data_IF_375950533148
#
_entry.id   IF_375950533148
#
_cell.length_a   1.000
_cell.length_b   1.000
_cell.length_c   1.000
_cell.angle_alpha   90.00
_cell.angle_beta   90.00
_cell.angle_gamma   90.00
#
_symmetry.space_group_name_H-M   'P 1'
#
loop_
_entity.id
_entity.type
_entity.pdbx_description
1 polymer ?
#
# COMPACT_ATOMS: atom_id res chain seq x y z
N UNK A 1 3.40 8.45 20.61
CA UNK A 1 3.50 8.14 20.51
C UNK A 1 4.30 8.10 21.90
N UNK A 2 3.92 8.47 23.25
CA UNK A 2 5.07 8.39 24.35
C UNK A 2 5.43 6.75 24.88
N UNK A 3 6.67 6.17 24.48
CA UNK A 3 6.43 4.95 24.67
C UNK A 3 6.62 4.54 26.03
N UNK A 4 5.67 3.50 26.51
CA UNK A 4 5.77 3.24 27.46
C UNK A 4 6.60 2.71 27.81
N UNK A 5 7.80 3.21 28.68
CA UNK A 5 8.62 2.14 29.33
C UNK A 5 8.56 1.59 30.64
N UNK A 6 9.26 0.44 30.21
CA UNK A 6 8.76 -0.77 31.54
C UNK A 6 10.38 -1.15 32.12
N UNK A 7 10.04 -2.15 33.22
CA UNK A 7 11.14 -2.57 33.92
C UNK A 7 11.76 -3.35 33.25
N UNK A 8 13.19 -3.67 33.01
CA UNK A 8 13.40 -4.51 32.73
C UNK A 8 13.18 -6.01 33.38
N UNK A 9 13.45 -5.73 34.74
CA UNK A 9 12.25 -6.78 35.90
C UNK A 9 11.14 -6.83 35.14
N UNK A 10 10.37 -6.95 34.77
CA UNK A 10 9.40 -6.98 34.20
C UNK A 10 9.40 -7.81 32.97
N UNK A 11 10.08 -7.65 32.50
CA UNK A 11 10.21 -7.76 30.98
C UNK A 11 11.21 -9.52 31.09
N UNK A 12 11.75 -9.84 32.62
CA UNK A 12 12.18 -10.89 32.31
C UNK A 12 11.58 -12.10 33.33
N UNK A 13 10.64 -11.60 33.75
CA UNK A 13 9.20 -12.06 34.63
C UNK A 13 8.45 -12.68 33.28
N UNK A 14 8.13 -12.28 31.94
CA UNK A 14 7.23 -12.21 31.11
C UNK A 14 7.69 -13.43 30.52
N UNK A 15 9.25 -13.06 30.22
CA UNK A 15 10.14 -14.07 29.79
C UNK A 15 10.17 -15.85 29.90
N UNK A 16 9.85 -15.91 31.54
CA UNK A 16 9.89 -17.10 32.14
C UNK A 16 8.60 -18.00 32.45
N UNK A 17 7.37 -17.22 31.90
CA UNK A 17 6.12 -17.83 31.82
C UNK A 17 6.31 -18.94 30.55
N UNK A 18 5.40 -20.10 30.62
CA UNK A 18 4.99 -21.21 30.57
C UNK A 18 4.50 -20.78 28.62
N UNK A 19 3.95 -19.89 29.02
CA UNK A 19 2.90 -19.58 27.59
C UNK A 19 4.05 -18.75 25.91
N UNK A 20 5.15 -18.34 27.05
CA UNK A 20 6.15 -17.63 26.21
C UNK A 20 7.64 -19.05 25.57
N UNK A 21 7.86 -19.03 24.68
CA UNK A 21 8.55 -19.40 23.89
C UNK A 21 10.30 -18.20 24.43
N UNK A 22 10.74 -18.52 25.46
CA UNK A 22 12.13 -17.83 25.89
C UNK A 22 13.46 -18.01 25.00
N UNK A 23 13.00 -19.04 23.95
CA UNK A 23 14.04 -18.80 23.00
C UNK A 23 14.32 -18.06 21.72
N UNK A 24 13.01 -18.02 21.21
CA UNK A 24 12.50 -17.23 20.69
C UNK A 24 12.10 -15.66 20.74
N UNK A 25 11.99 -15.41 21.98
CA UNK A 25 11.44 -14.03 22.55
C UNK A 25 12.13 -13.30 23.01
N UNK A 26 11.83 -12.16 22.93
CA UNK A 26 13.05 -10.81 23.20
C UNK A 26 12.99 -9.63 23.64
N UNK A 27 13.31 -9.19 24.53
CA UNK A 27 13.34 -7.73 25.12
C UNK A 27 13.94 -6.70 24.30
N UNK A 28 12.80 -5.72 24.12
CA UNK A 28 13.45 -4.62 22.82
C UNK A 28 13.54 -3.58 23.89
N UNK A 29 14.51 -2.25 23.44
CA UNK A 29 14.02 -1.31 23.77
C UNK A 29 14.09 0.03 22.14
N UNK A 30 12.85 0.60 22.24
CA UNK A 30 12.45 1.04 21.08
C UNK A 30 12.49 3.29 21.35
N UNK A 31 13.54 3.68 20.39
CA UNK A 31 13.58 5.40 20.44
C UNK A 31 13.43 5.79 19.27
N UNK A 32 12.88 6.57 19.09
CA UNK A 32 12.84 7.19 17.91
C UNK A 32 13.85 8.49 18.42
N UNK A 33 14.74 8.65 17.00
CA UNK A 33 16.06 9.82 17.66
C UNK A 33 15.47 10.98 15.90
N UNK A 34 15.61 12.19 16.46
CA UNK A 34 15.57 12.98 15.27
C UNK A 34 17.28 13.13 14.67
N UNK A 35 17.65 13.28 13.70
CA UNK A 35 18.69 12.96 12.98
C UNK A 35 19.15 14.56 12.44
N UNK A 36 20.65 14.79 12.36
CA UNK A 36 20.67 16.26 12.59
C UNK A 36 20.95 16.09 11.19
N UNK A 37 21.28 15.40 10.15
CA UNK A 37 21.71 14.75 8.66
C UNK A 37 20.58 14.75 7.95
N UNK A 38 19.79 14.44 8.50
CA UNK A 38 18.30 14.36 7.40
C UNK A 38 17.15 14.29 8.27
N UNK A 39 15.69 15.18 7.33
CA UNK A 39 14.88 15.51 7.54
C UNK A 39 13.94 13.93 8.05
N UNK A 40 13.87 13.75 9.03
CA UNK A 40 13.09 12.28 9.75
C UNK A 40 13.61 11.70 10.70
N UNK A 41 12.77 11.23 11.45
CA UNK A 41 13.09 10.26 12.98
C UNK A 41 13.60 8.64 12.41
N UNK A 42 14.54 8.31 12.81
CA UNK A 42 15.63 6.96 12.86
C UNK A 42 15.33 6.08 13.83
N UNK A 43 14.74 4.91 14.12
CA UNK A 43 13.80 3.87 15.15
C UNK A 43 15.32 3.72 15.60
N UNK A 44 16.21 3.60 16.45
CA UNK A 44 16.99 3.25 17.39
C UNK A 44 16.49 1.96 18.23
N UNK A 45 16.68 0.21 17.86
CA UNK A 45 16.02 -0.71 18.60
C UNK A 45 17.41 -1.73 19.02
N UNK A 46 17.42 -1.57 20.18
CA UNK A 46 18.14 -2.14 20.93
C UNK A 46 17.83 -3.44 21.10
N UNK A 47 18.69 -4.60 21.04
CA UNK A 47 17.79 -6.08 21.20
C UNK A 47 18.89 -6.91 22.06
N UNK A 48 18.04 -7.92 23.03
CA UNK A 48 19.38 -8.97 23.53
C UNK A 48 20.33 -9.50 22.47
N UNK A 49 21.20 -9.53 22.56
CA UNK A 49 22.44 -10.24 21.68
C UNK A 49 22.18 -11.95 21.06
N UNK A 50 21.83 -12.47 20.15
CA UNK A 50 21.49 -13.34 19.48
C UNK A 50 20.08 -13.77 19.37
N UNK A 51 18.84 -12.68 19.35
CA UNK A 51 17.84 -12.37 19.29
C UNK A 51 17.15 -11.75 18.47
N UNK A 52 18.00 -11.94 17.40
CA UNK A 52 18.23 -10.46 16.43
C UNK A 52 17.15 -11.28 15.34
N UNK A 53 17.10 -12.63 15.21
CA UNK A 53 15.91 -13.11 14.20
C UNK A 53 14.60 -12.95 14.83
N UNK A 54 14.47 -12.60 15.84
CA UNK A 54 12.52 -12.29 16.35
C UNK A 54 12.41 -10.94 15.76
N UNK A 55 13.67 -10.13 15.57
CA UNK A 55 12.88 -8.81 15.06
C UNK A 55 12.89 -8.72 13.32
N UNK A 56 14.34 -9.74 12.92
CA UNK A 56 14.48 -9.67 11.76
C UNK A 56 13.44 -10.75 10.80
N UNK A 57 13.95 -12.03 11.17
CA UNK A 57 13.44 -13.31 10.69
C UNK A 57 11.59 -13.50 10.66
N UNK A 58 10.44 -12.50 11.42
CA UNK A 58 8.96 -12.79 11.13
C UNK A 58 8.93 -11.83 10.14
N UNK A 59 9.26 -11.44 9.30
CA UNK A 59 9.09 -11.00 8.28
C UNK A 59 9.69 -12.22 6.89
N UNK A 60 8.93 -12.84 6.89
CA UNK A 60 9.37 -13.65 5.43
C UNK A 60 10.27 -13.10 4.40
N UNK A 61 11.51 -13.64 3.98
CA UNK A 61 12.62 -13.36 3.01
C UNK A 61 13.20 -12.15 2.98
N UNK A 62 13.51 -11.97 4.40
CA UNK A 62 14.06 -10.65 4.36
C UNK A 62 15.92 -11.20 4.59
N UNK A 63 16.65 -10.45 3.46
CA UNK A 63 17.59 -10.35 3.18
C UNK A 63 18.95 -9.63 3.29
N UNK A 64 20.13 -9.78 3.86
CA UNK A 64 20.31 -9.19 4.53
C UNK A 64 22.02 -9.16 4.25
N UNK A 65 22.35 -8.31 3.79
CA UNK A 65 23.73 -7.87 3.09
C UNK A 65 24.78 -8.06 4.43
N UNK A 66 26.12 -8.96 4.90
CA UNK A 66 26.32 -9.25 5.97
C UNK A 66 26.38 -9.31 6.93
N UNK A 67 26.59 -8.97 8.15
CA UNK A 67 26.42 -10.11 9.55
C UNK A 67 25.02 -9.52 10.48
N UNK A 68 23.99 -10.86 10.27
CA UNK A 68 22.77 -10.51 10.42
C UNK A 68 23.03 -11.07 12.31
N UNK A 69 23.92 -10.86 12.85
CA UNK A 69 23.75 -11.48 14.46
C UNK A 69 24.76 -10.33 15.72
N UNK A 70 24.41 -9.94 16.11
CA UNK A 70 25.45 -9.25 17.27
C UNK A 70 26.31 -9.44 18.19
N UNK A 71 25.87 -11.20 18.37
CA UNK A 71 26.76 -11.92 19.14
C UNK A 71 28.57 -12.01 19.07
N UNK A 72 28.90 -11.75 19.97
CA UNK A 72 30.33 -11.59 19.68
C UNK A 72 31.10 -10.12 19.04
N UNK A 73 30.38 -9.44 18.94
CA UNK A 73 30.68 -8.01 18.46
C UNK A 73 30.68 -7.25 19.31
N UNK A 74 31.72 -5.62 18.93
CA UNK A 74 31.72 -5.01 20.34
C UNK A 74 30.05 -3.97 19.78
N UNK A 75 29.97 -3.32 21.27
CA UNK A 75 29.12 -2.22 21.53
C UNK A 75 28.85 -0.79 20.45
N UNK A 76 30.01 -1.04 19.59
CA UNK A 76 29.72 0.09 18.21
C UNK A 76 29.40 -0.55 17.21
N UNK A 77 28.60 -1.98 17.29
CA UNK A 77 28.45 -2.57 16.08
C UNK A 77 27.01 -2.49 15.98
N UNK A 78 26.15 -2.00 14.73
CA UNK A 78 25.17 -1.81 14.14
C UNK A 78 24.70 -2.51 12.84
N UNK A 79 23.32 -3.43 12.80
CA UNK A 79 22.65 -3.07 11.99
C UNK A 79 21.73 -2.18 11.25
N UNK A 80 21.53 -1.75 10.08
CA UNK A 80 21.23 -0.75 9.91
C UNK A 80 19.82 -1.23 8.34
N UNK A 81 18.81 -0.44 8.67
CA UNK A 81 17.90 -0.53 7.21
C UNK A 81 18.20 -0.31 6.40
N UNK A 82 17.64 -0.38 5.15
CA UNK A 82 18.02 0.14 4.03
C UNK A 82 17.87 1.53 3.43
N UNK A 83 16.71 2.26 4.18
CA UNK A 83 16.91 4.17 4.22
C UNK A 83 17.72 4.42 5.21
N UNK A 84 18.35 4.03 6.45
CA UNK A 84 19.09 4.46 6.88
C UNK A 84 20.39 4.66 6.13
N UNK A 85 20.98 3.25 5.53
CA UNK A 85 21.79 2.94 4.79
C UNK A 85 21.61 4.03 3.43
N UNK A 86 20.82 4.00 2.87
CA UNK A 86 20.57 5.41 1.71
C UNK A 86 21.01 6.80 2.58
N UNK A 87 20.29 6.99 3.37
CA UNK A 87 20.59 8.59 3.85
C UNK A 87 22.05 8.85 4.13
N UNK A 88 22.85 7.80 4.62
CA UNK A 88 23.97 7.74 5.21
C UNK A 88 25.23 7.51 4.38
N UNK A 89 24.92 6.76 2.84
CA UNK A 89 25.37 6.71 2.00
C UNK A 89 26.15 5.25 2.38
N UNK A 90 26.01 4.54 3.72
CA UNK A 90 26.47 3.30 4.50
C UNK A 90 26.66 2.11 3.54
N UNK A 91 28.00 1.10 4.10
CA UNK A 91 28.11 -0.09 3.23
C UNK A 91 28.41 -1.03 4.31
N UNK A 92 28.31 -1.89 4.09
CA UNK A 92 28.75 -2.98 4.89
C UNK A 92 30.16 -2.59 5.39
N UNK A 93 30.32 -2.68 6.34
CA UNK A 93 31.83 -2.75 7.28
C UNK A 93 32.24 -0.92 7.73
N UNK A 94 31.35 0.19 6.97
CA UNK A 94 31.33 1.65 7.05
C UNK A 94 31.46 1.47 8.42
N UNK A 95 31.76 3.24 8.94
CA UNK A 95 31.38 3.45 9.99
C UNK A 95 30.03 4.88 9.66
N UNK A 96 29.06 5.02 10.48
CA UNK A 96 28.61 5.80 10.60
C UNK A 96 27.97 6.82 11.46
N UNK A 97 27.73 8.03 12.28
CA UNK A 97 27.63 8.89 13.12
C UNK A 97 26.17 9.44 13.45
N UNK A 98 25.62 8.78 14.55
CA UNK A 98 24.64 9.09 14.99
C UNK A 98 24.62 9.50 16.76
N UNK A 99 23.96 10.22 16.58
CA UNK A 99 24.09 10.98 18.04
C UNK A 99 25.55 11.07 18.58
N UNK A 100 26.18 12.18 17.89
CA UNK A 100 27.54 12.24 18.68
C UNK A 100 28.47 10.84 18.56
N UNK A 101 27.92 9.70 18.93
CA UNK A 101 28.82 8.07 18.72
C UNK A 101 28.79 8.05 17.13
N UNK A 102 29.86 6.90 17.14
CA UNK A 102 30.40 6.36 15.64
C UNK A 102 30.27 4.78 16.05
N UNK A 103 29.41 4.24 15.11
CA UNK A 103 28.94 3.06 15.09
C UNK A 103 29.77 2.37 13.63
N UNK A 104 29.47 1.31 13.65
CA UNK A 104 30.45 0.36 12.92
C UNK A 104 29.45 -0.93 11.84
N UNK A 105 29.01 -0.11 10.80
CA UNK A 105 28.04 -1.49 10.34
C UNK A 105 28.34 -2.46 9.34
N UNK A 106 27.72 -3.61 10.59
CA UNK A 106 28.09 -4.76 9.98
C UNK A 106 27.13 -5.47 9.16
N UNK A 107 25.65 -5.26 9.29
CA UNK A 107 24.91 -5.89 8.34
C UNK A 107 23.94 -4.46 8.08
N UNK A 108 23.32 -4.89 6.34
CA UNK A 108 22.10 -4.14 6.25
C UNK A 108 21.06 -4.81 5.77
N UNK A 109 19.71 -4.40 6.36
CA UNK A 109 18.59 -5.06 6.04
C UNK A 109 18.29 -4.51 4.53
N UNK A 110 17.56 -5.57 3.69
CA UNK A 110 17.24 -5.21 2.15
C UNK A 110 15.51 -4.43 2.80
N UNK A 111 15.37 -3.60 1.55
CA UNK A 111 14.03 -2.89 2.01
C UNK A 111 12.30 -4.12 1.31
N UNK A 112 12.06 -3.96 2.94
CA UNK A 112 11.25 -4.99 3.60
C UNK A 112 9.33 -3.75 2.86
N UNK A 113 9.56 -2.20 3.12
CA UNK A 113 8.63 -1.72 3.04
C UNK A 113 7.67 -1.80 4.22
N UNK A 114 6.23 -1.47 4.37
CA UNK A 114 5.81 -0.90 5.50
C UNK A 114 5.37 -2.43 6.01
N UNK A 115 5.99 -2.22 7.57
CA UNK A 115 5.69 -3.50 8.82
C UNK A 115 5.73 -2.66 10.12
N UNK A 116 5.12 -3.90 10.96
CA UNK A 116 5.52 -3.50 12.58
C UNK A 116 6.45 -4.37 12.66
N UNK A 117 7.84 -4.05 13.91
CA UNK A 117 7.79 -2.78 14.25
C UNK A 117 7.98 -1.45 13.42
N UNK A 118 7.90 -0.78 13.31
CA UNK A 118 7.66 0.79 12.57
C UNK A 118 9.07 0.49 11.93
N UNK A 119 8.47 0.74 10.98
CA UNK A 119 9.95 0.67 9.25
C UNK A 119 11.20 0.20 9.56
N UNK A 120 11.37 -1.10 9.45
CA UNK A 120 12.55 -1.55 9.85
C UNK A 120 13.37 -1.05 8.71
N UNK A 121 13.19 -0.64 7.58
CA UNK A 121 14.06 -0.49 6.49
C UNK A 121 14.27 0.82 7.35
N UNK A 122 14.09 1.90 8.63
CA UNK A 122 14.29 3.05 8.92
C UNK A 122 14.89 2.87 10.27
N UNK A 123 15.23 1.61 10.43
CA UNK A 123 15.92 1.04 11.88
C UNK A 123 17.38 1.16 11.80
N UNK A 124 18.05 1.53 13.26
CA UNK A 124 19.11 1.04 13.86
C UNK A 124 19.26 0.18 14.83
N UNK A 125 19.43 -1.46 14.41
CA UNK A 125 19.52 -2.46 15.78
C UNK A 125 20.89 -1.78 15.83
N UNK A 126 20.39 -2.48 17.31
CA UNK A 126 22.02 -2.48 18.24
C UNK A 126 21.89 -3.14 19.47
N UNK A 127 23.22 -3.36 20.56
CA UNK A 127 22.85 -4.57 21.47
C UNK A 127 21.81 -3.38 22.56
N UNK A 128 20.97 -4.53 23.25
CA UNK A 128 19.92 -3.78 24.48
C UNK A 128 20.87 -3.03 25.58
N UNK A 129 22.22 -3.16 25.83
CA UNK A 129 22.73 -3.12 26.80
C UNK A 129 23.51 -1.73 26.20
N UNK A 130 23.85 -1.38 25.52
CA UNK A 130 24.59 -0.36 24.58
C UNK A 130 23.67 0.51 24.50
N UNK A 131 22.60 0.43 23.66
CA UNK A 131 21.19 1.15 23.55
C UNK A 131 20.64 1.94 24.87
N UNK A 132 20.31 1.12 26.35
CA UNK A 132 20.21 1.50 26.94
C UNK A 132 21.10 2.74 27.95
N UNK A 133 22.25 2.39 27.70
CA UNK A 133 23.53 3.38 28.27
C UNK A 133 23.29 4.48 27.73
N UNK A 134 23.51 4.52 25.99
CA UNK A 134 23.47 5.69 25.03
C UNK A 134 22.09 6.64 25.27
N UNK A 135 21.22 6.00 26.23
CA UNK A 135 20.13 6.66 25.71
C UNK A 135 19.93 7.24 27.25
N UNK A 136 20.55 7.01 28.01
CA UNK A 136 20.43 6.97 29.85
C UNK A 136 19.21 6.38 30.13
N UNK A 137 19.21 5.42 29.80
CA UNK A 137 17.87 4.61 30.28
C UNK A 137 18.40 3.04 30.71
N UNK A 138 18.84 2.92 32.14
CA UNK A 138 19.49 1.90 32.43
C UNK A 138 18.20 1.04 33.12
N UNK A 139 18.29 -0.27 32.98
CA UNK A 139 17.58 -1.44 33.46
C UNK A 139 15.94 -1.08 32.86
N UNK A 140 15.99 -0.19 31.61
CA UNK A 140 14.65 0.17 31.18
C UNK A 140 14.45 -0.31 29.76
N UNK A 141 13.13 -1.38 29.37
CA UNK A 141 12.85 -1.42 28.11
C UNK A 141 11.79 -0.72 27.50
N UNK A 142 11.34 -0.87 25.82
CA UNK A 142 9.98 -0.35 25.68
C UNK A 142 9.31 -1.14 25.55
N UNK A 143 9.10 -2.53 25.08
CA UNK A 143 8.63 -3.78 25.28
C UNK A 143 9.08 -5.26 25.30
N UNK A 144 8.61 -6.20 25.15
CA UNK A 144 8.69 -7.66 25.04
C UNK A 144 8.12 -8.27 23.66
N UNK A 145 8.99 -8.20 22.51
CA UNK A 145 8.18 -9.53 21.37
C UNK A 145 8.52 -10.78 21.93
N UNK A 146 6.65 -10.88 22.09
CA UNK A 146 6.86 -12.70 22.52
C UNK A 146 6.28 -13.41 21.02
N UNK A 147 7.46 -14.27 21.69
CA UNK A 147 6.64 -15.69 20.51
C UNK A 147 6.26 -16.81 21.40
N UNK A 148 4.77 -16.95 21.22
CA UNK A 148 4.09 -18.19 21.88
C UNK A 148 4.68 -19.20 22.03
N UNK A 149 4.70 -20.19 22.43
CA UNK A 149 4.89 -21.58 22.82
C UNK A 149 4.03 -22.31 21.81
N UNK A 150 2.48 -22.12 21.89
CA UNK A 150 1.54 -22.77 21.27
C UNK A 150 0.61 -21.91 20.18
N UNK A 151 -0.25 -21.04 20.53
CA UNK A 151 -0.80 -20.65 20.03
C UNK A 151 -0.89 -18.95 19.97
N UNK A 152 -0.94 -17.95 19.30
CA UNK A 152 -0.98 -16.19 19.46
C UNK A 152 -1.98 -15.94 20.09
N UNK A 153 -3.62 -16.55 20.15
CA UNK A 153 -4.72 -16.45 20.60
C UNK A 153 -4.56 -16.76 21.81
N UNK A 154 -4.15 -17.62 22.60
CA UNK A 154 -4.34 -18.25 23.73
C UNK A 154 -3.11 -17.57 24.83
N UNK A 155 -2.05 -17.30 23.80
CA UNK A 155 -1.24 -16.49 25.00
C UNK A 155 -1.39 -15.10 24.79
N UNK A 156 -2.08 -14.54 24.00
CA UNK A 156 -2.44 -13.11 24.19
C UNK A 156 -3.83 -12.88 25.23
N UNK A 157 -4.48 -13.93 25.13
CA UNK A 157 -5.98 -13.65 26.22
C UNK A 157 -4.98 -14.05 27.67
N UNK A 158 -4.21 -14.76 28.15
CA UNK A 158 -3.41 -15.37 29.15
C UNK A 158 -2.38 -14.30 29.96
N UNK A 159 -1.91 -13.49 28.49
CA UNK A 159 -0.70 -12.27 28.94
C UNK A 159 -1.95 -11.00 29.38
N UNK A 160 -2.81 -11.39 28.94
CA UNK A 160 -4.27 -9.58 28.55
C UNK A 160 -4.24 -9.55 30.44
N UNK A 161 -4.63 -10.89 30.66
CA UNK A 161 -5.07 -11.18 31.87
C UNK A 161 -4.31 -11.29 33.01
N UNK A 162 -3.31 -11.41 33.06
CA UNK A 162 -2.12 -11.61 33.78
C UNK A 162 -1.44 -9.91 33.76
N UNK A 163 -1.35 -9.26 32.77
CA UNK A 163 -1.19 -8.23 32.66
C UNK A 163 -1.59 -7.21 32.26
N UNK A 164 -3.32 -6.90 33.11
CA UNK A 164 -4.26 -6.02 32.66
C UNK A 164 -3.91 -4.35 32.55
N UNK A 165 -2.91 -3.61 33.24
CA UNK A 165 -2.41 -2.72 32.67
C UNK A 165 -1.68 -2.27 31.81
N UNK A 166 -1.13 -3.20 30.98
CA UNK A 166 -0.44 -3.11 29.64
C UNK A 166 -1.07 -3.70 28.87
N UNK A 167 -0.71 -2.88 27.66
CA UNK A 167 -1.60 -3.11 26.15
C UNK A 167 -0.52 -4.39 25.30
N UNK A 168 -1.17 -5.31 25.14
CA UNK A 168 -1.10 -6.82 24.35
C UNK A 168 -1.23 -6.47 23.30
N UNK A 169 -0.15 -6.55 21.46
CA UNK A 169 -1.07 -6.44 20.90
C UNK A 169 -0.45 -7.76 19.73
N UNK A 170 -1.56 -8.32 19.29
CA UNK A 170 -1.05 -9.05 18.46
C UNK A 170 -0.41 -8.91 16.90
N UNK A 171 0.28 -9.78 16.12
CA UNK A 171 0.38 -9.52 14.81
C UNK A 171 -0.73 -9.36 14.25
N UNK A 172 -1.79 -10.77 14.86
CA UNK A 172 -3.48 -10.61 14.03
C UNK A 172 -4.09 -9.17 14.23
N UNK A 173 -3.74 -8.64 15.37
CA UNK A 173 -4.97 -7.20 15.43
C UNK A 173 -3.68 -6.20 14.38
N UNK A 174 -2.83 -5.62 14.42
CA UNK A 174 -1.96 -5.31 13.85
C UNK A 174 -2.54 -5.32 12.06
N UNK A 175 -2.46 -6.95 11.78
CA UNK A 175 -2.89 -6.83 10.45
C UNK A 175 -3.99 -6.69 10.10
N UNK A 176 -5.27 -7.13 11.09
CA UNK A 176 -6.68 -6.62 11.55
C UNK A 176 -6.96 -5.18 10.84
N UNK A 177 -5.88 -4.40 11.65
CA UNK A 177 -6.29 -2.86 11.45
C UNK A 177 -5.95 -2.12 10.45
N UNK A 178 -4.80 -3.03 9.75
CA UNK A 178 -4.48 -2.81 8.49
C UNK A 178 -5.15 -3.03 7.23
N UNK A 179 -5.72 -4.16 7.57
CA UNK A 179 -6.56 -4.88 6.76
C UNK A 179 -7.92 -3.70 6.52
N UNK A 180 -8.77 -3.71 7.70
CA UNK A 180 -10.10 -2.41 7.98
C UNK A 180 -9.40 -1.17 7.34
N UNK A 181 -8.37 -0.76 7.68
CA UNK A 181 -8.31 0.45 6.96
C UNK A 181 -8.26 0.70 5.59
N UNK A 182 -7.10 -0.42 4.86
CA UNK A 182 -7.17 -0.64 3.62
C UNK A 182 -8.83 -0.82 3.18
N UNK A 183 -9.63 -1.56 3.94
CA UNK A 183 -10.46 -2.13 3.17
C UNK A 183 -11.50 -0.17 3.28
N UNK A 184 -11.63 0.04 4.39
CA UNK A 184 -12.07 1.39 4.71
C UNK A 184 -11.68 2.81 2.80
N UNK A 185 -10.41 2.72 2.80
CA UNK A 185 -9.29 3.13 1.86
C UNK A 185 -10.45 2.74 0.42
N UNK A 186 -10.36 1.36 0.17
CA UNK A 186 -10.60 0.76 -0.93
C UNK A 186 -12.48 1.12 -0.93
N UNK A 187 -13.28 0.91 -0.14
CA UNK A 187 -14.93 1.49 -0.19
C UNK A 187 -14.97 2.92 -0.73
N UNK A 188 -14.09 3.78 0.17
CA UNK A 188 -14.12 5.26 -0.20
C UNK A 188 -13.59 5.87 -2.00
N UNK A 189 -12.71 4.43 -2.55
CA UNK A 189 -11.95 5.06 -3.35
C UNK A 189 -12.63 4.29 -4.66
N UNK A 190 -13.68 3.00 -4.51
CA UNK A 190 -14.88 2.46 -5.40
C UNK A 190 -16.07 3.39 -5.42
N UNK A 191 -17.13 4.16 -4.03
CA UNK A 191 -17.60 5.02 -4.04
C UNK A 191 -17.01 5.88 -5.28
N UNK A 192 -15.72 6.92 -5.42
CA UNK A 192 -15.36 8.03 -6.67
C UNK A 192 -16.00 7.46 -8.09
N UNK A 193 -15.13 5.94 -7.81
CA UNK A 193 -15.33 4.94 -9.31
C UNK A 193 -16.21 5.21 -9.36
N UNK A 194 -17.59 4.63 -9.05
CA UNK A 194 -19.13 4.17 -9.28
C UNK A 194 -19.54 6.05 -9.49
N UNK A 195 -19.42 7.01 -8.74
CA UNK A 195 -19.55 8.31 -9.09
C UNK A 195 -19.28 8.64 -10.72
N UNK A 196 -17.70 8.65 -10.68
CA UNK A 196 -17.16 8.83 -12.02
C UNK A 196 -17.46 7.82 -13.15
N UNK A 197 -18.02 6.46 -13.20
CA UNK A 197 -19.12 6.10 -14.09
C UNK A 197 -19.88 6.30 -14.54
N UNK A 198 -20.60 6.62 -13.32
CA UNK A 198 -22.36 7.30 -13.44
C UNK A 198 -22.20 8.13 -14.39
N UNK A 199 -21.41 9.84 -14.35
CA UNK A 199 -21.10 10.84 -15.04
C UNK A 199 -20.70 10.52 -16.57
N UNK A 200 -19.38 9.30 -16.33
CA UNK A 200 -18.98 9.06 -17.89
C UNK A 200 -20.27 8.77 -18.56
N UNK A 201 -20.94 8.06 -18.17
CA UNK A 201 -22.60 7.43 -18.88
C UNK A 201 -23.22 8.67 -19.15
N UNK A 202 -23.56 8.96 -18.27
CA UNK A 202 -24.30 10.59 -18.84
C UNK A 202 -23.74 11.30 -19.77
N UNK A 203 -22.06 11.50 -19.75
CA UNK A 203 -21.49 12.62 -20.62
C UNK A 203 -21.70 12.03 -22.02
N UNK A 204 -20.94 10.64 -22.24
CA UNK A 204 -21.06 10.32 -23.44
C UNK A 204 -22.71 10.11 -24.02
N UNK A 205 -24.19 10.07 -23.06
CA UNK A 205 -25.49 10.36 -23.57
C UNK A 205 -25.54 11.52 -24.24
N UNK A 206 -25.20 12.01 -23.77
CA UNK A 206 -25.63 14.01 -23.88
C UNK A 206 -24.74 14.17 -25.37
N UNK A 207 -23.21 13.21 -25.73
CA UNK A 207 -22.51 13.63 -26.84
C UNK A 207 -23.68 13.10 -28.06
N UNK A 208 -24.39 11.80 -27.75
CA UNK A 208 -24.74 10.62 -28.56
C UNK A 208 -25.86 11.72 -28.98
N UNK A 209 -26.47 12.12 -27.80
CA UNK A 209 -28.27 12.52 -28.54
C UNK A 209 -27.64 14.05 -29.19
N UNK A 210 -26.27 14.73 -28.96
CA UNK A 210 -26.32 15.93 -29.90
C UNK A 210 -26.51 15.14 -31.48
N UNK A 211 -25.19 14.19 -31.70
CA UNK A 211 -25.09 13.47 -32.55
C UNK A 211 -26.33 12.72 -33.73
N UNK A 212 -27.38 12.63 -33.11
CA UNK A 212 -28.17 11.98 -33.24
C UNK A 212 -29.33 13.18 -33.65
N UNK A 213 -29.04 14.64 -32.77
CA UNK A 213 -30.29 15.69 -33.65
C UNK A 213 -29.11 16.06 -34.85
N UNK A 214 -28.06 16.19 -34.97
CA UNK A 214 -26.86 16.62 -36.30
C UNK A 214 -27.73 15.53 -37.38
N UNK A 215 -27.75 14.40 -37.19
CA UNK A 215 -27.50 13.50 -38.21
C UNK A 215 -28.96 12.80 -38.25
N UNK A 216 -30.32 13.68 -38.00
CA UNK A 216 -31.98 13.49 -38.50
C UNK A 216 -31.87 13.17 -39.74
N UNK A 217 -31.61 14.14 -40.20
CA UNK A 217 -32.27 14.15 -41.90
C UNK A 217 -31.41 12.85 -42.53
N UNK A 218 -30.02 12.14 -42.38
CA UNK A 218 -29.78 11.12 -42.78
C UNK A 218 -30.62 9.36 -41.93
N UNK A 219 -30.70 9.72 -40.97
CA UNK A 219 -31.99 8.72 -39.89
C UNK A 219 -33.58 8.79 -40.57
N UNK A 220 -34.01 10.01 -40.82
CA UNK A 220 -35.08 10.18 -41.75
C UNK A 220 -34.82 9.24 -43.55
N UNK A 221 -33.70 9.65 -43.86
CA UNK A 221 -33.78 9.49 -45.62
C UNK A 221 -33.45 7.52 -45.21
N UNK A 222 -32.71 7.56 -44.54
CA UNK A 222 -32.40 5.58 -44.01
C UNK A 222 -34.28 5.14 -44.31
N UNK A 223 -34.96 5.72 -42.76
CA UNK A 223 -35.69 5.10 -42.43
C UNK A 223 -37.08 5.31 -43.79
N UNK A 224 -36.92 6.37 -44.40
CA UNK A 224 -37.82 6.55 -45.92
C UNK A 224 -37.45 5.46 -47.09
N UNK A 225 -36.38 5.03 -46.75
CA UNK A 225 -35.73 4.05 -48.08
C UNK A 225 -36.53 2.39 -47.14
N UNK A 226 -36.60 2.61 -45.77
CA UNK A 226 -36.80 1.06 -45.43
C UNK A 226 -36.20 0.37 -44.48
N UNK A 227 -35.06 0.87 -43.88
CA UNK A 227 -34.34 0.86 -42.97
C UNK A 227 -34.49 0.44 -42.23
N UNK A 228 -34.50 -0.97 -41.33
CA UNK A 228 -35.25 -1.17 -40.02
C UNK A 228 -34.79 -0.43 -38.59
N UNK A 229 -36.08 -0.62 -37.73
CA UNK A 229 -35.79 0.39 -36.34
C UNK A 229 -34.58 -0.08 -35.60
N UNK A 230 -34.46 -1.81 -35.70
CA UNK A 230 -33.21 -2.76 -34.91
C UNK A 230 -31.60 -2.53 -36.04
N UNK A 231 -31.58 -2.04 -37.20
CA UNK A 231 -30.37 -1.43 -37.96
C UNK A 231 -29.97 -0.25 -37.50
N UNK A 232 -30.73 0.58 -37.42
CA UNK A 232 -30.98 2.01 -36.74
C UNK A 232 -30.05 2.39 -35.46
N UNK A 233 -30.68 1.34 -34.48
CA UNK A 233 -30.81 1.13 -32.91
C UNK A 233 -29.13 0.66 -32.93
N UNK A 234 -28.70 -1.15 -33.46
CA UNK A 234 -27.40 -1.27 -33.52
C UNK A 234 -26.72 -0.25 -33.84
N UNK A 235 -26.98 0.52 -35.02
CA UNK A 235 -26.14 1.33 -35.53
C UNK A 235 -25.39 2.44 -34.12
N UNK A 236 -26.59 2.86 -33.70
CA UNK A 236 -25.87 4.08 -32.96
C UNK A 236 -24.92 3.51 -31.44
N UNK A 237 -25.90 1.98 -30.98
CA UNK A 237 -25.16 1.63 -29.79
C UNK A 237 -23.35 1.12 -30.13
N UNK A 238 -23.20 0.66 -31.74
CA UNK A 238 -21.81 0.73 -32.12
C UNK A 238 -21.07 2.14 -32.23
N UNK A 239 -21.56 3.51 -32.77
CA UNK A 239 -20.89 4.23 -32.13
C UNK A 239 -20.67 4.91 -30.77
N UNK A 240 -21.69 4.53 -30.27
CA UNK A 240 -21.27 4.89 -28.62
C UNK A 240 -20.45 3.78 -28.02
N UNK A 241 -20.13 2.12 -28.74
CA UNK A 241 -19.17 1.50 -27.93
C UNK A 241 -18.14 2.13 -28.51
N UNK A 242 -17.82 2.48 -29.64
CA UNK A 242 -16.51 2.59 -30.37
C UNK A 242 -15.91 3.68 -29.61
N UNK A 243 -16.53 4.92 -29.59
CA UNK A 243 -16.48 6.30 -28.29
C UNK A 243 -15.70 5.58 -27.11
N UNK A 244 -16.49 4.94 -26.42
CA UNK A 244 -16.05 4.39 -25.08
C UNK A 244 -14.61 3.42 -25.01
N UNK A 245 -14.71 2.56 -26.43
CA UNK A 245 -13.33 2.05 -26.71
C UNK A 245 -12.17 2.94 -26.88
N UNK A 246 -12.47 3.99 -27.59
CA UNK A 246 -11.13 4.54 -27.86
C UNK A 246 -10.98 5.86 -26.67
N UNK A 247 -12.14 5.92 -25.57
CA UNK A 247 -11.63 6.59 -24.66
C UNK A 247 -10.70 5.97 -23.27
N UNK A 248 -11.55 4.10 -23.76
CA UNK A 248 -10.59 3.45 -22.53
C UNK A 248 -9.13 3.31 -23.20
N UNK A 249 -8.88 3.17 -24.43
CA UNK A 249 -7.64 2.84 -24.74
C UNK A 249 -6.90 4.18 -24.28
N UNK A 250 -7.20 5.23 -24.96
CA UNK A 250 -6.60 6.47 -23.95
C UNK A 250 -6.41 6.58 -22.76
N UNK A 251 -7.21 6.28 -22.00
CA UNK A 251 -7.48 6.43 -20.67
C UNK A 251 -6.15 5.35 -20.29
N UNK A 252 -6.27 3.59 -20.30
CA UNK A 252 -4.72 3.03 -20.73
C UNK A 252 -3.69 3.59 -21.00
N UNK A 253 -3.36 4.59 -21.88
CA UNK A 253 -2.51 4.86 -22.11
C UNK A 253 -1.69 6.04 -21.43
N UNK A 254 -2.74 6.69 -20.87
CA UNK A 254 -2.75 7.91 -19.83
C UNK A 254 -1.95 7.75 -18.07
N UNK A 255 -2.85 5.77 -17.96
CA UNK A 255 -2.83 5.09 -16.83
C UNK A 255 -1.61 5.36 -16.07
N UNK A 256 -0.27 4.59 -16.90
CA UNK A 256 0.78 4.47 -16.72
C UNK A 256 1.51 6.02 -16.06
N UNK A 257 2.31 7.03 -17.01
CA UNK A 257 2.69 8.12 -16.54
C UNK A 257 2.08 8.91 -15.66
N UNK A 258 0.72 8.81 -15.43
CA UNK A 258 0.01 9.24 -14.24
C UNK A 258 0.52 9.10 -12.93
N UNK A 259 0.30 7.67 -13.38
CA UNK A 259 0.93 6.58 -11.82
C UNK A 259 2.30 6.74 -11.20
N UNK A 260 3.43 7.00 -12.07
CA UNK A 260 4.64 7.03 -12.56
C UNK A 260 5.01 8.33 -11.81
N UNK A 261 4.36 9.56 -12.49
CA UNK A 261 4.55 10.79 -11.76
C UNK A 261 3.88 10.95 -10.13
N UNK A 262 3.13 10.83 -9.69
CA UNK A 262 2.77 10.39 -8.41
C UNK A 262 3.58 9.69 -7.67
N UNK A 263 4.23 8.60 -7.77
CA UNK A 263 5.12 7.61 -7.44
C UNK A 263 6.07 8.66 -7.17
N UNK A 264 6.56 9.50 -8.26
CA UNK A 264 7.66 10.42 -7.95
C UNK A 264 7.46 10.94 -6.57
N UNK A 265 6.49 11.98 -7.52
CA UNK A 265 6.32 13.09 -6.02
C UNK A 265 6.02 12.35 -4.47
N UNK A 266 5.43 11.20 -4.23
CA UNK A 266 5.67 10.17 -3.73
C UNK A 266 7.38 9.95 -2.37
N UNK A 267 7.95 10.17 -3.50
CA UNK A 267 9.37 9.56 -3.11
C UNK A 267 9.66 8.18 -3.76
N UNK A 268 9.34 7.47 -4.49
CA UNK A 268 9.13 6.27 -5.11
C UNK A 268 10.29 6.71 -5.96
N UNK A 269 11.60 5.63 -5.56
CA UNK A 269 13.07 5.32 -6.08
C UNK A 269 13.34 4.90 -7.47
N UNK A 270 12.05 4.00 -7.83
CA UNK A 270 12.29 3.47 -9.05
C UNK A 270 10.78 3.54 -10.02
N UNK A 271 10.98 4.36 -10.84
CA UNK A 271 10.08 4.88 -11.82
C UNK A 271 10.38 4.33 -13.31
N UNK A 272 9.51 3.35 -13.67
CA UNK A 272 9.75 2.64 -15.03
C UNK A 272 8.43 3.23 -15.70
N UNK A 273 8.69 4.16 -16.09
CA UNK A 273 7.46 4.76 -17.10
C UNK A 273 7.15 4.25 -17.98
N UNK A 274 8.29 2.99 -18.43
CA UNK A 274 7.80 2.18 -19.92
C UNK A 274 7.04 0.99 -19.37
N UNK A 275 7.58 0.38 -18.13
CA UNK A 275 7.00 -1.00 -17.51
C UNK A 275 5.17 -0.67 -17.68
N UNK A 276 4.78 -0.67 -18.50
CA UNK A 276 2.97 -0.96 -19.01
C UNK A 276 2.60 -2.54 -18.29
N UNK A 277 2.93 -2.55 -16.98
CA UNK A 277 2.25 -4.27 -16.54
C UNK A 277 1.28 -4.06 -16.12
N UNK A 278 0.22 -4.34 -16.97
CA UNK A 278 -1.49 -4.38 -16.72
C UNK A 278 -1.54 -6.00 -16.56
N UNK A 279 -2.07 -6.19 -15.05
CA UNK A 279 -2.28 -7.53 -15.03
C UNK A 279 -3.47 -8.26 -15.62
N UNK A 280 -3.45 -9.41 -16.57
CA UNK A 280 -4.66 -9.75 -17.12
C UNK A 280 -6.08 -9.43 -16.82
N UNK A 281 -5.90 -9.85 -15.84
CA UNK A 281 -7.47 -9.56 -14.63
C UNK A 281 -8.33 -8.39 -14.74
N UNK A 282 -7.17 -7.26 -14.58
CA UNK A 282 -7.42 -5.84 -14.62
C UNK A 282 -7.84 -5.56 -15.92
N UNK A 283 -7.18 -5.76 -17.16
CA UNK A 283 -7.48 -5.75 -18.81
C UNK A 283 -8.92 -6.04 -18.97
N UNK A 284 -9.40 -7.00 -18.16
CA UNK A 284 -10.47 -7.85 -18.66
C UNK A 284 -11.28 -7.23 -18.04
N UNK A 285 -11.28 -6.75 -16.79
CA UNK A 285 -12.58 -5.95 -15.79
C UNK A 285 -12.11 -4.18 -16.75
N UNK A 286 -11.71 -3.77 -17.17
CA UNK A 286 -11.24 -2.64 -18.22
C UNK A 286 -12.51 -2.45 -19.52
N UNK A 287 -12.04 -4.08 -19.88
CA UNK A 287 -12.88 -4.09 -21.15
C UNK A 287 -14.16 -4.75 -21.44
N UNK A 288 -14.28 -5.10 -19.98
CA UNK A 288 -16.11 -5.21 -19.45
C UNK A 288 -16.85 -3.68 -18.98
N UNK A 289 -15.91 -2.73 -18.06
CA UNK A 289 -16.47 -2.13 -18.02
C UNK A 289 -16.62 -0.74 -18.88
N UNK A 290 -15.96 -0.68 -20.15
CA UNK A 290 -15.76 0.05 -21.17
C UNK A 290 -17.38 -0.67 -21.82
N UNK A 291 -17.38 -1.89 -22.23
CA UNK A 291 -18.18 -2.30 -22.71
C UNK A 291 -20.18 -1.94 -21.81
N UNK A 292 -20.32 -1.83 -20.84
CA UNK A 292 -21.23 -1.41 -20.43
C UNK A 292 -21.05 -0.18 -20.43
N UNK A 293 -20.43 0.62 -20.15
CA UNK A 293 -20.51 2.39 -20.11
C UNK A 293 -21.00 2.41 -21.75
N UNK A 294 -20.34 2.06 -22.80
CA UNK A 294 -20.40 2.19 -24.10
C UNK A 294 -22.15 2.07 -24.68
N UNK A 295 -22.60 0.35 -24.26
CA UNK A 295 -23.82 0.09 -24.33
C UNK A 295 -24.87 1.00 -23.83
N UNK A 296 -24.83 1.53 -22.04
CA UNK A 296 -25.61 1.89 -21.27
C UNK A 296 -25.77 2.88 -21.84
N UNK A 297 -24.70 4.17 -22.30
CA UNK A 297 -25.04 5.61 -22.54
C UNK A 297 -25.18 5.42 -23.82
N UNK A 298 -25.42 4.36 -24.96
CA UNK A 298 -26.38 4.86 -26.38
C UNK A 298 -27.86 4.01 -26.42
N UNK A 299 -28.02 3.71 -25.84
CA UNK A 299 -29.65 3.12 -25.28
C UNK A 299 -30.39 3.87 -25.79
N UNK A 300 -30.34 4.81 -24.73
CA UNK A 300 -31.76 6.36 -24.86
C UNK A 300 -31.52 7.11 -25.91
N UNK A 301 -30.21 7.21 -26.34
CA UNK A 301 -30.24 8.34 -27.61
C UNK A 301 -30.22 7.08 -29.33
N UNK A 302 -29.75 5.74 -28.57
CA UNK A 302 -30.74 5.13 -29.99
C UNK A 302 -31.97 4.89 -30.37
N UNK A 303 -32.54 4.59 -29.17
CA UNK A 303 -34.31 4.76 -28.63
C UNK A 303 -35.13 5.98 -29.34
N UNK A 304 -34.47 7.29 -29.02
CA UNK A 304 -34.92 8.16 -29.80
C UNK A 304 -34.64 8.08 -31.47
N UNK A 305 -33.82 7.77 -31.88
CA UNK A 305 -33.44 7.89 -33.68
C UNK A 305 -33.99 7.06 -33.98
N UNK A 306 -34.34 5.57 -33.76
CA UNK A 306 -35.50 4.87 -34.30
C UNK A 306 -36.64 5.37 -34.11
N UNK A 307 -37.66 6.46 -33.53
CA UNK A 307 -38.84 7.37 -33.15
C UNK A 307 -38.60 8.31 -34.49
N UNK A 308 -38.06 9.17 -35.13
CA UNK A 308 -37.85 9.93 -35.50
C UNK A 308 -38.75 9.91 -37.03
N UNK A 309 -39.70 10.05 -37.42
CA UNK A 309 -40.67 10.33 -38.72
C UNK A 309 -39.94 10.60 -39.79
N UNK A 310 -39.86 9.72 -41.25
CA UNK A 310 -39.27 10.48 -42.14
C UNK A 310 -40.04 11.88 -42.92
N UNK A 311 -41.19 12.04 -42.25
CA UNK A 311 -42.32 13.13 -43.01
C UNK A 311 -41.53 13.98 -41.82
N UNK A 312 -41.54 13.78 -40.96
CA UNK A 312 -40.84 15.23 -40.14
C UNK A 312 -39.83 15.59 -40.62
N UNK A 313 -38.66 14.58 -40.89
CA UNK A 313 -37.41 14.32 -41.33
C UNK A 313 -36.72 14.88 -42.59
N UNK A 314 -37.49 15.21 -43.44
CA UNK A 314 -37.36 16.08 -44.82
C UNK A 314 -38.41 17.18 -44.98
N UNK A 315 -39.52 17.56 -43.74
CA UNK A 315 -39.92 19.14 -43.89
C UNK A 315 -39.37 20.07 -42.95
N UNK A 316 -38.29 19.61 -41.99
CA UNK A 316 -37.60 20.79 -41.56
C UNK A 316 -36.41 21.52 -42.35
N UNK A 317 -37.28 22.72 -42.74
CA UNK A 317 -36.23 23.81 -43.24
C UNK A 317 -36.24 24.84 -41.83
#
# INVERSE_FOLDING_TARGET
PSGSIISENLGNEVMNRSEVNTDKSTKALFMPIQNDNFSGYTMIVGLTPGREETFIENVKNVTVDGKRSLVGESDNSVIIGSQVAENFNATVGSTITVSNHKYKVIGIIKQIGTGWPLTIDNSIVMQLSHAQSVMEMPNLISTVIIVPQESIDVAEIDLQNAYPSYSIYSQNDTRKTLEDNMSQIKIFFNMISAFIFAVSVILIMIVMMMSVKEKTKEIGTMRAIGTRKRSILTLIIYESLILSLIGGIIGIILMSPTYNTLGLLMGAKEVNFLSFYIPTPILIQILMIVFIIGTFSGLLPAYIATRISPIHALRYE
#
